data_IF_059204900821
#
_entry.id   IF_059204900821
#
_cell.length_a   1.000
_cell.length_b   1.000
_cell.length_c   1.000
_cell.angle_alpha   90.00
_cell.angle_beta   90.00
_cell.angle_gamma   90.00
#
_symmetry.space_group_name_H-M   'P 1'
#
loop_
_entity.id
_entity.type
_entity.pdbx_description
1 polymer ?
#
# COMPACT_ATOMS: atom_id res chain seq x y z
N UNK A 1 2.87 26.55 -11.38
CA UNK A 1 2.62 25.56 -9.88
C UNK A 1 1.59 24.50 -10.05
N UNK A 2 1.90 23.43 -9.76
CA UNK A 2 1.58 21.66 -10.49
C UNK A 2 1.39 21.03 -9.11
N UNK A 3 1.78 21.45 -8.24
CA UNK A 3 1.86 20.47 -6.98
C UNK A 3 0.83 21.55 -5.91
N UNK A 4 -0.17 20.86 -5.18
CA UNK A 4 -0.89 21.14 -3.85
C UNK A 4 0.05 20.18 -2.60
N UNK A 5 -0.39 21.18 -1.28
CA UNK A 5 -0.09 20.36 0.09
C UNK A 5 -0.92 19.06 -0.11
N UNK A 6 -0.66 18.11 0.56
CA UNK A 6 -1.24 16.77 1.08
C UNK A 6 -2.20 17.21 2.14
N UNK A 7 -3.20 16.67 1.96
CA UNK A 7 -4.47 17.01 2.93
C UNK A 7 -5.25 16.31 3.23
N UNK A 8 -5.13 15.40 2.19
CA UNK A 8 -6.63 14.06 2.59
C UNK A 8 -5.59 12.28 2.96
N UNK A 9 -6.09 12.00 3.92
CA UNK A 9 -5.38 10.55 4.33
C UNK A 9 -5.72 9.91 3.28
N UNK A 10 -5.10 8.44 3.23
CA UNK A 10 -5.32 6.75 2.90
C UNK A 10 -5.35 6.32 4.12
N UNK A 11 -6.39 5.60 4.42
CA UNK A 11 -6.46 4.82 5.43
C UNK A 11 -5.65 3.26 5.18
N UNK A 12 -4.46 3.00 5.69
CA UNK A 12 -4.05 1.35 5.55
C UNK A 12 -4.92 -0.04 6.03
N UNK A 13 -5.81 0.61 7.01
CA UNK A 13 -6.51 -0.51 7.31
C UNK A 13 -5.34 -1.09 9.06
N UNK A 14 -4.46 -0.54 9.45
CA UNK A 14 -3.57 -0.84 10.10
C UNK A 14 -3.00 0.11 11.05
N UNK A 15 -3.73 -0.50 12.71
CA UNK A 15 -4.13 0.64 13.53
C UNK A 15 -2.13 1.12 13.68
N UNK A 16 -1.59 0.23 13.69
CA UNK A 16 -0.10 0.64 14.09
C UNK A 16 0.89 1.46 13.12
N UNK A 17 0.26 1.77 12.01
CA UNK A 17 0.68 2.64 10.77
C UNK A 17 -0.58 4.17 10.69
N UNK A 18 -1.48 3.82 10.94
CA UNK A 18 -2.93 4.58 10.49
C UNK A 18 -2.65 5.53 11.80
N UNK A 19 -2.03 5.22 12.47
CA UNK A 19 -1.78 6.33 14.31
C UNK A 19 -0.08 6.70 14.18
N UNK A 20 0.52 5.85 13.63
CA UNK A 20 2.33 6.45 14.30
C UNK A 20 2.54 6.93 13.21
N UNK A 21 2.24 6.76 12.31
CA UNK A 21 2.99 6.88 10.51
C UNK A 21 1.55 7.27 9.33
N UNK A 22 1.30 7.86 9.61
CA UNK A 22 -0.19 8.42 8.60
C UNK A 22 0.53 8.42 7.46
N UNK A 23 -0.55 8.18 6.29
CA UNK A 23 0.11 8.27 4.89
C UNK A 23 -1.29 8.93 3.92
N UNK A 24 -0.95 10.29 3.40
CA UNK A 24 -1.55 11.51 2.88
C UNK A 24 -1.63 10.70 1.51
N UNK A 25 -2.43 11.16 0.57
CA UNK A 25 -2.79 11.20 -1.00
C UNK A 25 -1.63 11.96 -1.46
N UNK A 26 -0.88 11.60 -2.38
CA UNK A 26 0.05 12.16 -3.02
C UNK A 26 1.72 12.37 -2.08
N UNK A 27 1.78 11.58 -0.98
CA UNK A 27 2.85 11.53 -0.15
C UNK A 27 3.65 10.25 -0.78
N UNK A 28 4.74 9.77 -0.88
CA UNK A 28 5.97 8.61 -0.80
C UNK A 28 6.09 7.63 0.23
N UNK A 29 5.34 7.13 0.59
CA UNK A 29 6.14 6.11 1.80
C UNK A 29 6.96 5.08 1.52
N UNK A 30 7.80 4.93 2.39
CA UNK A 30 8.91 3.78 2.23
C UNK A 30 8.25 2.50 2.75
N UNK A 31 8.73 1.55 2.42
CA UNK A 31 8.44 0.55 3.28
C UNK A 31 9.71 -0.61 2.73
N UNK A 32 10.55 -0.62 4.44
CA UNK A 32 12.08 -1.13 4.08
C UNK A 32 11.90 -1.68 5.13
N UNK A 33 13.15 -3.14 4.78
CA UNK A 33 13.68 -4.06 5.93
C UNK A 33 13.65 -5.30 5.54
N UNK A 34 14.05 -6.28 6.16
CA UNK A 34 14.50 -7.58 5.62
C UNK A 34 13.87 -8.49 4.99
N UNK A 35 14.13 -9.52 4.33
CA UNK A 35 13.52 -10.37 3.56
C UNK A 35 12.53 -11.40 5.06
N UNK A 36 11.43 -11.37 4.21
CA UNK A 36 10.39 -12.19 5.29
C UNK A 36 9.52 -11.29 6.38
N UNK A 37 9.98 -10.29 6.31
CA UNK A 37 9.03 -8.97 7.47
C UNK A 37 7.80 -8.78 6.97
N UNK A 38 7.04 -9.14 6.05
CA UNK A 38 5.55 -8.50 5.77
C UNK A 38 5.72 -7.72 4.95
N UNK A 39 6.52 -7.15 4.32
CA UNK A 39 6.32 -5.91 3.62
C UNK A 39 5.37 -5.76 1.89
N UNK A 40 5.57 -7.11 1.75
CA UNK A 40 4.68 -7.39 0.81
C UNK A 40 3.21 -7.31 0.81
N UNK A 41 2.64 -8.29 2.14
CA UNK A 41 1.44 -8.22 3.21
C UNK A 41 0.92 -6.99 3.29
N UNK A 42 2.01 -5.74 4.06
CA UNK A 42 1.27 -4.47 4.46
C UNK A 42 0.74 -3.62 3.34
N UNK A 43 1.45 -3.86 1.62
CA UNK A 43 1.24 -3.46 0.55
C UNK A 43 -0.10 -3.72 -0.10
N UNK A 44 -0.29 -5.26 0.38
CA UNK A 44 -1.39 -6.13 -0.26
C UNK A 44 -2.65 -5.28 0.71
N UNK A 45 -2.87 -4.96 2.30
CA UNK A 45 -3.63 -5.11 3.19
C UNK A 45 -3.79 -3.30 2.80
N UNK A 46 -2.95 -2.59 2.28
CA UNK A 46 -3.75 -1.08 1.80
C UNK A 46 -4.50 -1.08 0.72
N UNK A 47 -4.16 -1.99 -0.29
CA UNK A 47 -5.24 -2.13 -0.99
C UNK A 47 -6.18 -2.38 -1.08
N UNK A 48 -6.58 -3.88 -0.49
CA UNK A 48 -7.73 -4.47 -0.19
C UNK A 48 -8.60 -3.11 0.84
N UNK A 49 -8.05 -2.55 1.59
CA UNK A 49 -8.76 -1.43 2.70
C UNK A 49 -9.19 -0.33 1.75
N UNK A 50 -8.27 -0.33 0.20
CA UNK A 50 -9.20 0.43 -0.77
C UNK A 50 -10.34 0.20 -1.29
N UNK A 51 -11.02 -0.60 -1.13
CA UNK A 51 -12.02 -1.51 -1.64
C UNK A 51 -13.32 -0.51 -1.19
N UNK A 52 -14.20 -0.18 -2.00
CA UNK A 52 -14.88 1.30 -2.04
C UNK A 52 -14.66 2.94 -1.67
N UNK A 53 -13.87 3.10 -1.75
CA UNK A 53 -13.32 4.29 -1.18
C UNK A 53 -13.26 5.76 -2.23
N UNK A 54 -13.32 4.49 -3.41
CA UNK A 54 -12.79 5.72 -4.64
C UNK A 54 -11.30 5.94 -5.20
N UNK A 55 -10.26 4.68 -4.33
CA UNK A 55 -9.00 4.74 -5.13
C UNK A 55 -8.56 4.18 -5.68
N UNK A 56 -8.03 3.99 -6.86
CA UNK A 56 -7.22 3.25 -7.25
C UNK A 56 -6.10 2.73 -7.26
N UNK A 57 -6.01 1.62 -7.13
CA UNK A 57 -4.85 0.97 -6.34
C UNK A 57 -4.18 0.16 -7.78
N UNK A 58 -2.42 -0.05 -7.86
CA UNK A 58 -2.00 -0.37 -8.96
C UNK A 58 -0.81 -1.23 -8.28
N UNK A 59 -0.58 -2.36 -8.07
CA UNK A 59 0.37 -3.45 -7.69
C UNK A 59 1.72 -3.85 -8.86
N UNK A 60 2.69 -3.39 -8.85
CA UNK A 60 3.86 -3.71 -9.87
C UNK A 60 5.17 -4.73 -9.01
N UNK A 61 4.76 -5.38 -9.57
CA UNK A 61 5.66 -7.01 -9.25
C UNK A 61 7.05 -6.83 -9.94
N UNK A 62 8.15 -6.07 -9.79
CA UNK A 62 9.25 -6.59 -10.16
C UNK A 62 10.16 -7.46 -9.85
N UNK A 63 10.79 -8.79 -10.97
CA UNK A 63 11.94 -9.16 -10.15
C UNK A 63 11.14 -10.46 -9.44
N UNK A 64 9.83 -11.01 -9.01
CA UNK A 64 9.23 -11.84 -8.54
C UNK A 64 8.66 -13.02 -9.02
N UNK A 65 8.67 -13.75 -8.34
CA UNK A 65 8.06 -15.28 -8.56
C UNK A 65 7.09 -15.33 -9.11
N UNK A 66 6.46 -15.91 -10.09
CA UNK A 66 5.18 -15.99 -10.35
C UNK A 66 4.06 -16.84 -9.65
N UNK A 67 4.40 -17.74 -8.93
CA UNK A 67 3.74 -19.13 -8.05
C UNK A 67 3.50 -17.77 -6.81
N UNK A 68 4.53 -16.57 -6.64
CA UNK A 68 4.38 -15.69 -5.55
C UNK A 68 3.45 -14.87 -5.63
N UNK A 69 2.91 -14.37 -7.28
CA UNK A 69 2.09 -13.75 -7.33
C UNK A 69 0.46 -13.96 -7.50
N UNK A 70 0.76 -15.38 -7.82
CA UNK A 70 -0.69 -15.64 -8.55
C UNK A 70 -1.46 -15.85 -7.80
N UNK A 71 -1.71 -16.59 -6.36
CA UNK A 71 -2.58 -16.72 -5.30
C UNK A 71 -3.47 -15.65 -4.77
N UNK A 72 -2.91 -14.14 -5.06
CA UNK A 72 -3.50 -13.39 -4.55
C UNK A 72 -4.35 -12.35 -6.18
N UNK A 73 -4.38 -12.78 -6.92
CA UNK A 73 -4.99 -11.73 -8.05
C UNK A 73 -5.77 -12.68 -8.47
N UNK A 74 -6.48 -13.68 -8.12
CA UNK A 74 -7.73 -14.68 -8.46
C UNK A 74 -8.74 -14.71 -7.05
N UNK A 75 -8.30 -13.25 -6.53
CA UNK A 75 -9.48 -12.84 -5.51
C UNK A 75 -9.98 -11.63 -5.42
#
# INVERSE_FOLDING_TARGET
MTRKPVDQPVQIGLKAIDSMVPIGRGQRELIIGDRQTGKTAIALDAIINQKGTGVKCIYVAVGQKQSSIAPWLEN
#
